data_IF_134313812487
#
_entry.id   IF_134313812487
#
_cell.length_a   1.000
_cell.length_b   1.000
_cell.length_c   1.000
_cell.angle_alpha   90.00
_cell.angle_beta   90.00
_cell.angle_gamma   90.00
#
_symmetry.space_group_name_H-M   'P 1'
#
loop_
_entity.id
_entity.type
_entity.pdbx_description
1 polymer ?
#
# COMPACT_ATOMS: atom_id res chain seq x y z
N UNK A 1 13.04 7.04 8.68
CA UNK A 1 11.77 5.62 9.29
C UNK A 1 13.12 4.52 10.40
N UNK A 2 12.60 4.87 11.61
CA UNK A 2 12.92 3.96 12.34
C UNK A 2 11.71 2.84 12.81
N UNK A 3 12.45 1.79 13.61
CA UNK A 3 11.54 1.28 14.04
C UNK A 3 12.22 0.90 15.72
N UNK A 4 11.75 1.26 16.34
CA UNK A 4 12.43 1.98 18.07
C UNK A 4 11.32 1.28 18.78
N UNK A 5 10.98 0.96 19.97
CA UNK A 5 10.88 0.65 21.38
C UNK A 5 10.26 1.84 21.71
N UNK A 6 8.88 1.95 22.80
CA UNK A 6 8.45 3.44 23.06
C UNK A 6 9.48 4.56 24.33
N UNK A 7 10.70 3.04 24.55
CA UNK A 7 11.56 3.67 25.69
C UNK A 7 12.48 4.83 24.53
N UNK A 8 12.95 4.75 23.81
CA UNK A 8 13.74 5.08 22.97
C UNK A 8 13.36 6.06 22.04
N UNK A 9 11.98 6.39 21.63
CA UNK A 9 11.40 7.72 21.32
C UNK A 9 11.32 8.62 22.16
N UNK A 10 12.04 9.61 21.12
CA UNK A 10 11.34 11.36 21.88
C UNK A 10 10.63 11.92 21.07
N UNK A 11 9.05 11.97 22.02
CA UNK A 11 8.06 12.44 21.37
C UNK A 11 8.32 13.77 21.44
N UNK A 12 9.57 14.41 22.31
CA UNK A 12 9.34 16.08 22.52
C UNK A 12 10.08 16.62 20.81
N UNK A 13 10.47 15.83 20.07
CA UNK A 13 11.27 16.24 18.90
C UNK A 13 10.38 17.04 17.93
N UNK A 14 10.41 18.18 17.35
CA UNK A 14 9.40 18.76 16.18
C UNK A 14 9.21 18.11 15.30
N UNK A 15 8.63 17.96 14.59
CA UNK A 15 8.77 17.30 12.93
C UNK A 15 9.00 16.08 12.84
N UNK A 16 8.51 14.64 14.20
CA UNK A 16 8.52 13.59 13.84
C UNK A 16 6.84 13.42 14.04
N UNK A 17 6.56 11.87 13.58
CA UNK A 17 5.39 11.28 13.89
C UNK A 17 5.93 10.20 14.09
N UNK A 18 4.86 9.49 15.63
CA UNK A 18 5.14 7.85 15.95
C UNK A 18 3.89 7.50 14.95
N UNK A 19 3.98 6.32 14.71
CA UNK A 19 2.91 5.27 14.42
C UNK A 19 2.98 4.18 14.95
N UNK A 20 1.99 3.38 15.48
CA UNK A 20 2.13 2.33 15.64
C UNK A 20 2.28 1.15 14.17
N UNK A 21 3.10 0.63 14.69
CA UNK A 21 3.38 -0.37 13.79
C UNK A 21 2.77 -1.72 13.93
N UNK A 22 2.44 -2.11 12.64
CA UNK A 22 1.47 -3.39 12.10
C UNK A 22 2.82 -4.71 12.64
N UNK A 23 2.86 -5.40 13.78
CA UNK A 23 3.89 -6.54 13.75
C UNK A 23 3.24 -7.63 13.09
N UNK A 24 1.93 -7.94 13.04
CA UNK A 24 1.52 -9.13 12.08
C UNK A 24 1.19 -9.43 10.68
N UNK A 25 1.78 -8.63 9.62
CA UNK A 25 1.28 -8.10 7.96
C UNK A 25 0.81 -9.64 7.67
N UNK A 26 0.36 -9.73 6.92
CA UNK A 26 -0.10 -10.62 5.49
C UNK A 26 1.04 -10.44 4.70
N UNK A 27 2.09 -11.59 4.79
CA UNK A 27 3.46 -12.11 4.33
C UNK A 27 3.20 -12.87 2.59
N UNK A 28 3.44 -12.47 1.57
CA UNK A 28 3.71 -13.45 0.50
C UNK A 28 4.90 -14.08 0.33
N UNK A 29 5.38 -15.50 0.64
CA UNK A 29 6.70 -16.13 0.50
C UNK A 29 7.74 -15.61 1.78
N UNK A 30 6.79 -14.94 2.67
CA UNK A 30 7.69 -14.46 3.66
C UNK A 30 8.31 -12.84 3.52
N UNK A 31 8.10 -11.88 2.50
CA UNK A 31 8.07 -10.64 2.17
C UNK A 31 7.13 -10.08 2.40
N UNK A 32 6.70 -8.73 3.24
CA UNK A 32 6.00 -8.00 3.81
C UNK A 32 6.32 -7.10 1.93
N UNK A 33 4.48 -6.40 2.13
CA UNK A 33 4.49 -5.54 0.62
C UNK A 33 3.44 -4.72 1.22
N UNK A 34 3.07 -3.67 0.39
CA UNK A 34 2.22 -2.69 0.29
C UNK A 34 1.61 -2.64 -0.79
N UNK A 35 0.48 -1.97 -1.40
CA UNK A 35 -0.49 -1.79 -2.66
C UNK A 35 -0.49 -0.44 -2.78
N UNK A 36 -0.32 0.19 -4.05
CA UNK A 36 -0.27 1.20 -4.35
C UNK A 36 -1.84 1.06 -5.52
N UNK A 37 -2.72 2.30 -4.96
CA UNK A 37 -3.59 2.38 -5.61
C UNK A 37 -3.90 3.89 -6.19
N UNK A 38 -4.35 3.69 -7.79
CA UNK A 38 -4.33 4.55 -8.31
C UNK A 38 -5.67 5.35 -8.31
N UNK A 39 -5.46 6.32 -7.94
CA UNK A 39 -6.77 7.35 -7.42
C UNK A 39 -6.77 8.84 -8.16
N UNK A 40 -7.91 9.05 -8.94
CA UNK A 40 -7.64 10.72 -9.73
C UNK A 40 -8.76 11.31 -8.93
N UNK A 41 -8.56 12.55 -8.98
CA UNK A 41 -9.09 13.70 -8.14
C UNK A 41 -9.52 14.28 -9.37
N UNK A 42 -11.06 14.50 -9.40
CA UNK A 42 -11.44 15.56 -10.13
C UNK A 42 -12.10 16.63 -9.95
N UNK A 43 -12.63 16.51 -8.63
CA UNK A 43 -12.80 17.71 -7.89
C UNK A 43 -12.96 17.70 -6.39
N UNK A 44 -12.78 19.26 -5.68
CA UNK A 44 -12.11 19.09 -4.16
C UNK A 44 -13.39 19.59 -3.29
N UNK A 45 -14.58 20.27 -4.15
CA UNK A 45 -15.68 20.58 -3.35
C UNK A 45 -16.68 20.69 -4.98
N UNK A 46 -17.67 20.03 -4.35
CA UNK A 46 -17.70 18.74 -3.94
C UNK A 46 -16.31 17.95 -3.94
N UNK A 47 -16.16 16.86 -3.22
CA UNK A 47 -14.62 16.42 -3.58
C UNK A 47 -15.41 15.00 -4.53
N UNK A 48 -14.46 14.00 -5.38
CA UNK A 48 -15.06 13.48 -6.28
C UNK A 48 -13.90 12.62 -6.61
N UNK A 49 -13.76 11.63 -6.36
CA UNK A 49 -12.35 10.49 -5.93
C UNK A 49 -12.74 9.68 -7.25
N UNK A 50 -12.46 8.87 -8.04
CA UNK A 50 -12.02 8.00 -8.89
C UNK A 50 -11.10 6.99 -8.56
N UNK A 51 -11.13 5.56 -8.62
CA UNK A 51 -10.40 4.79 -8.11
C UNK A 51 -10.14 3.70 -9.72
N UNK A 52 -8.86 3.97 -10.04
CA UNK A 52 -8.29 3.25 -11.40
C UNK A 52 -8.98 1.93 -11.33
N UNK A 53 -9.51 0.98 -12.27
CA UNK A 53 -9.59 0.11 -12.04
C UNK A 53 -8.72 -1.00 -12.69
N UNK A 54 -7.39 -0.44 -13.19
CA UNK A 54 -6.55 -1.07 -14.14
C UNK A 54 -5.89 -1.74 -12.89
N UNK A 55 -4.34 -2.19 -13.76
CA UNK A 55 -3.77 -2.89 -12.50
C UNK A 55 -3.33 -2.11 -11.50
N UNK A 56 -2.89 -2.87 -9.93
CA UNK A 56 -2.36 -2.32 -8.91
C UNK A 56 -0.95 -2.30 -8.55
N UNK A 57 -0.64 -1.62 -8.13
CA UNK A 57 0.69 -1.67 -7.70
C UNK A 57 1.41 -2.19 -6.65
N UNK A 58 1.85 -3.67 -6.57
CA UNK A 58 2.36 -4.43 -5.58
C UNK A 58 3.93 -3.96 -5.06
N UNK A 59 4.41 -3.87 -4.19
CA UNK A 59 5.84 -3.38 -4.23
C UNK A 59 6.29 -4.42 -2.88
N UNK A 60 7.25 -5.35 -2.80
CA UNK A 60 8.10 -6.21 -1.83
C UNK A 60 8.84 -5.78 -0.83
N UNK A 61 8.92 -5.93 0.07
CA UNK A 61 9.91 -5.64 0.77
C UNK A 61 11.52 -6.60 -0.14
N UNK A 62 12.83 -6.14 0.23
CA UNK A 62 13.75 -6.86 -0.44
C UNK A 62 14.27 -7.91 0.50
N UNK A 63 13.97 -8.14 1.66
CA UNK A 63 14.35 -9.31 2.74
C UNK A 63 13.14 -9.35 3.26
N UNK A 64 12.84 -11.20 3.59
CA UNK A 64 12.32 -11.44 4.33
C UNK A 64 11.83 -10.81 5.70
N UNK A 65 10.44 -10.82 6.12
CA UNK A 65 10.43 -10.15 7.26
C UNK A 65 10.57 -10.74 8.69
N UNK A 66 10.87 -12.73 8.72
CA UNK A 66 11.29 -12.88 9.84
C UNK A 66 12.86 -13.42 9.55
N UNK A 67 13.86 -13.45 10.77
CA UNK A 67 13.29 -13.24 12.00
C UNK A 67 13.16 -11.81 11.91
N UNK A 68 12.55 -11.42 13.53
CA UNK A 68 12.67 -9.10 13.18
C UNK A 68 13.96 -8.97 13.75
N UNK A 69 14.91 -8.37 12.99
CA UNK A 69 16.04 -7.36 12.81
C UNK A 69 15.24 -6.08 12.53
N UNK A 70 15.53 -5.20 13.73
CA UNK A 70 14.90 -3.78 13.44
C UNK A 70 15.89 -2.99 13.00
N UNK A 71 17.25 -3.17 13.17
CA UNK A 71 18.46 -2.49 12.42
C UNK A 71 18.43 -3.05 10.88
N UNK A 72 17.57 -4.03 10.23
CA UNK A 72 17.82 -4.27 8.88
C UNK A 72 16.16 -3.94 8.45
N UNK A 73 15.91 -2.17 7.57
CA UNK A 73 15.31 -1.41 7.44
C UNK A 73 14.18 -2.36 5.66
N UNK A 74 15.45 -3.12 5.50
CA UNK A 74 14.47 -3.83 4.25
C UNK A 74 13.93 -4.83 4.24
N UNK A 75 13.42 -5.50 5.71
CA UNK A 75 12.39 -6.11 5.76
C UNK A 75 11.04 -5.51 6.07
N UNK A 76 11.02 -4.10 6.45
CA UNK A 76 9.76 -3.62 6.99
C UNK A 76 9.42 -2.34 6.17
N UNK A 77 10.52 -1.31 5.30
CA UNK A 77 10.13 -0.58 5.13
C UNK A 77 10.21 -0.50 3.48
N UNK A 78 9.29 -0.12 2.44
CA UNK A 78 9.45 -0.44 0.64
C UNK A 78 10.07 0.85 0.17
N UNK A 79 11.04 0.35 -0.18
CA UNK A 79 12.14 1.71 -0.47
C UNK A 79 11.97 1.86 -2.13
N UNK A 80 13.04 2.57 -3.01
CA UNK A 80 12.79 2.68 -4.45
C UNK A 80 13.21 0.81 -4.74
N UNK A 81 14.05 0.41 -4.31
CA UNK A 81 14.74 -0.72 -4.33
C UNK A 81 14.11 -2.17 -4.10
N UNK A 82 12.98 -1.85 -4.15
CA UNK A 82 11.76 -3.18 -3.54
C UNK A 82 11.76 -3.90 -4.67
N UNK A 83 11.63 -5.52 -4.29
CA UNK A 83 11.40 -6.51 -4.86
C UNK A 83 9.94 -6.37 -5.47
N UNK A 84 10.24 -6.52 -7.17
CA UNK A 84 9.00 -6.50 -8.00
C UNK A 84 7.73 -7.70 -8.00
N UNK A 85 6.61 -7.46 -8.38
CA UNK A 85 5.81 -9.47 -8.28
C UNK A 85 6.32 -10.27 -9.10
N UNK A 86 7.46 -9.94 -10.11
CA UNK A 86 7.55 -11.05 -11.08
C UNK A 86 8.93 -11.70 -10.86
N UNK A 87 9.60 -11.17 -9.35
CA UNK A 87 10.77 -11.85 -8.66
C UNK A 87 10.58 -12.77 -7.26
N UNK A 88 9.13 -12.56 -6.85
CA UNK A 88 8.36 -13.33 -5.98
C UNK A 88 8.15 -14.30 -6.28
N UNK A 89 8.36 -15.56 -5.56
CA UNK A 89 8.50 -17.18 -6.12
C UNK A 89 7.45 -17.92 -6.84
N UNK A 90 6.29 -17.25 -5.80
CA UNK A 90 5.01 -17.98 -6.17
C UNK A 90 4.24 -16.92 -6.65
N UNK A 91 4.32 -15.91 -7.00
CA UNK A 91 4.16 -14.86 -7.65
C UNK A 91 4.41 -14.69 -9.38
N UNK A 92 5.56 -15.41 -9.48
CA UNK A 92 5.97 -15.52 -10.49
C UNK A 92 5.17 -15.78 -12.01
N UNK A 93 5.09 -17.30 -11.50
CA UNK A 93 4.13 -18.29 -12.02
C UNK A 93 2.92 -17.60 -12.99
N UNK A 94 2.48 -16.87 -11.78
CA UNK A 94 1.12 -16.31 -12.43
C UNK A 94 1.33 -14.72 -13.72
N UNK A 95 2.57 -14.10 -12.69
CA UNK A 95 3.04 -12.89 -13.69
C UNK A 95 3.55 -13.07 -15.32
N UNK A 96 4.41 -14.17 -14.82
CA UNK A 96 5.66 -14.26 -15.82
C UNK A 96 5.12 -15.33 -16.86
N UNK A 97 4.47 -16.19 -16.69
CA UNK A 97 4.22 -17.77 -17.09
C UNK A 97 3.08 -17.44 -17.71
N UNK A 98 1.72 -17.13 -17.07
CA UNK A 98 0.42 -16.78 -17.46
C UNK A 98 -0.15 -15.56 -17.73
N UNK A 99 0.53 -14.71 -17.90
CA UNK A 99 0.47 -13.26 -17.99
C UNK A 99 -0.43 -12.59 -17.55
N UNK A 100 -0.99 -12.74 -16.41
CA UNK A 100 -1.78 -12.20 -15.24
C UNK A 100 -0.83 -10.75 -15.18
N UNK A 101 -2.02 -9.46 -15.32
CA UNK A 101 -1.56 -8.32 -14.14
C UNK A 101 -1.27 -8.87 -12.49
N UNK A 102 -0.48 -7.42 -11.91
CA UNK A 102 -0.35 -7.87 -10.46
C UNK A 102 -1.30 -8.26 -9.48
N UNK A 103 -2.48 -7.47 -9.64
CA UNK A 103 -3.44 -7.69 -9.15
C UNK A 103 -3.94 -8.84 -9.13
N UNK A 104 -4.08 -9.47 -10.01
CA UNK A 104 -4.43 -10.98 -10.56
C UNK A 104 -3.69 -12.29 -10.42
N UNK A 105 -2.36 -11.39 -10.34
CA UNK A 105 -1.31 -12.81 -9.73
C UNK A 105 -1.34 -12.66 -8.53
N UNK A 106 -1.37 -12.00 -7.95
CA UNK A 106 -1.84 -11.88 -6.13
C UNK A 106 -3.19 -12.97 -5.86
N UNK A 107 -4.08 -12.18 -6.37
CA UNK A 107 -5.25 -12.88 -6.48
C UNK A 107 -5.19 -14.34 -6.51
N UNK A 108 -4.65 -14.55 -7.88
CA UNK A 108 -4.65 -15.73 -8.24
C UNK A 108 -3.83 -16.82 -6.78
N UNK A 109 -2.69 -16.61 -6.25
CA UNK A 109 -2.12 -17.04 -5.37
C UNK A 109 -2.72 -16.85 -3.50
N UNK A 110 -3.58 -15.97 -3.47
CA UNK A 110 -4.42 -15.52 -2.47
C UNK A 110 -5.61 -17.28 -2.23
N UNK A 111 -5.93 -17.56 -3.70
CA UNK A 111 -6.68 -18.62 -4.15
C UNK A 111 -6.39 -19.74 -4.46
N UNK A 112 -5.24 -19.81 -4.17
CA UNK A 112 -4.07 -21.05 -4.49
C UNK A 112 -4.20 -21.21 -2.80
N UNK A 113 -3.76 -20.61 -2.04
CA UNK A 113 -3.61 -20.42 -0.80
C UNK A 113 -5.05 -21.13 0.20
N UNK A 114 -6.21 -20.59 -0.65
CA UNK A 114 -7.64 -20.86 -0.66
C UNK A 114 -8.23 -22.50 -0.30
N UNK A 115 -7.21 -23.59 -0.97
CA UNK A 115 -7.89 -24.91 -0.14
C UNK A 115 -6.80 -25.31 1.17
N UNK A 116 -6.37 -24.42 1.49
CA UNK A 116 -5.48 -24.73 3.07
C UNK A 116 -5.81 -23.49 4.04
N UNK A 117 -6.32 -22.30 3.63
CA UNK A 117 -6.81 -21.16 4.77
C UNK A 117 -8.12 -20.39 4.47
N UNK A 118 -8.82 -21.54 5.21
CA UNK A 118 -10.42 -20.96 5.74
C UNK A 118 -10.62 -19.83 6.46
N UNK A 119 -9.63 -19.67 7.39
CA UNK A 119 -9.64 -18.86 8.29
C UNK A 119 -9.00 -17.50 8.42
N UNK A 120 -9.76 -16.40 8.21
CA UNK A 120 -9.34 -14.82 8.16
C UNK A 120 -9.12 -14.07 6.50
N UNK A 121 -8.66 -14.53 5.74
CA UNK A 121 -8.21 -13.82 4.61
C UNK A 121 -9.46 -13.80 3.38
N UNK A 122 -10.49 -13.06 3.90
CA UNK A 122 -11.31 -13.38 2.40
C UNK A 122 -11.33 -11.51 2.19
N UNK A 123 -10.32 -11.59 0.74
CA UNK A 123 -10.54 -10.51 -0.17
C UNK A 123 -11.82 -10.16 -0.91
N UNK A 124 -12.87 -9.27 -0.14
CA UNK A 124 -13.60 -8.96 -0.02
C UNK A 124 -13.67 -7.83 -1.30
N UNK A 125 -14.23 -7.84 -2.81
CA UNK A 125 -14.22 -7.36 -3.83
C UNK A 125 -14.58 -5.99 -3.36
N UNK A 126 -13.33 -4.96 -3.67
CA UNK A 126 -13.20 -3.83 -3.23
C UNK A 126 -14.69 -2.85 -4.25
N UNK A 127 -15.87 -3.42 -3.87
CA UNK A 127 -17.47 -2.41 -4.42
C UNK A 127 -16.96 -0.89 -3.41
N UNK A 128 -16.68 -1.07 -2.66
CA UNK A 128 -16.18 0.25 -1.60
C UNK A 128 -14.98 0.48 -1.65
N UNK A 129 -14.37 0.96 -2.27
CA UNK A 129 -12.59 1.50 -1.06
C UNK A 129 -13.11 2.50 -0.54
N UNK A 130 -12.79 1.92 1.18
CA UNK A 130 -12.20 2.58 2.44
C UNK A 130 -11.00 3.93 2.04
N UNK A 131 -11.16 4.42 1.18
CA UNK A 131 -9.91 5.32 1.10
C UNK A 131 -11.00 7.01 1.41
N UNK A 132 -10.65 6.49 3.08
CA UNK A 132 -10.89 7.97 4.11
C UNK A 132 -9.80 9.06 3.79
N UNK A 133 -10.45 9.53 2.86
CA UNK A 133 -9.73 11.02 2.70
C UNK A 133 -10.59 11.93 3.16
N UNK A 134 -10.01 12.46 5.03
CA UNK A 134 -10.51 13.06 5.58
C UNK A 134 -10.00 14.16 5.40
N UNK A 135 -11.30 14.88 4.81
CA UNK A 135 -11.06 16.47 4.46
C UNK A 135 -10.28 17.39 5.05
N UNK A 136 -9.11 17.94 5.04
CA UNK A 136 -8.24 18.83 5.38
C UNK A 136 -8.38 20.44 5.00
N UNK A 137 -8.98 20.83 6.04
CA UNK A 137 -9.11 22.85 5.64
C UNK A 137 -8.07 22.93 4.68
N UNK A 138 -6.67 22.95 5.23
CA UNK A 138 -5.18 23.34 4.82
C UNK A 138 -5.16 23.17 3.45
N UNK A 139 -5.40 22.03 2.73
CA UNK A 139 -5.58 21.88 1.29
C UNK A 139 -6.48 22.80 0.55
N UNK A 140 -7.09 23.23 0.64
CA UNK A 140 -7.96 24.52 0.35
C UNK A 140 -7.38 25.72 0.21
N UNK A 141 -6.27 26.43 0.95
CA UNK A 141 -5.39 27.36 1.17
C UNK A 141 -4.05 27.46 -0.19
N UNK A 142 -3.62 26.22 -0.07
CA UNK A 142 -2.54 26.15 -0.70
C UNK A 142 -3.01 25.93 -2.56
N UNK A 143 -3.77 25.88 -3.15
CA UNK A 143 -4.68 26.23 -4.48
C UNK A 143 -4.71 27.39 -4.70
N UNK A 144 -4.26 27.90 -5.33
CA UNK A 144 -4.15 29.14 -6.44
C UNK A 144 -5.69 28.39 -7.08
N UNK A 145 -7.09 29.40 -7.53
CA UNK A 145 -7.89 29.75 -8.12
C UNK A 145 -7.95 30.10 -9.44
N UNK A 146 -7.35 29.72 -10.58
CA UNK A 146 -7.33 30.45 -11.82
C UNK A 146 -8.07 30.20 -11.87
N UNK A 147 -8.61 31.76 -13.18
CA UNK A 147 -10.21 31.98 -13.50
C UNK A 147 -10.29 31.05 -14.83
N UNK A 148 -10.58 30.05 -14.83
CA UNK A 148 -11.50 29.34 -15.87
C UNK A 148 -10.76 28.23 -16.72
N UNK A 149 -9.75 27.74 -15.35
CA UNK A 149 -9.12 25.99 -16.10
C UNK A 149 -9.64 24.84 -15.62
N UNK A 150 -10.27 23.98 -16.27
CA UNK A 150 -10.46 22.65 -15.86
C UNK A 150 -9.02 22.31 -15.87
N UNK A 151 -8.55 22.00 -14.85
CA UNK A 151 -7.13 21.32 -14.19
C UNK A 151 -7.29 20.10 -13.46
N UNK A 152 -7.90 18.92 -14.47
CA UNK A 152 -7.41 16.91 -14.03
C UNK A 152 -6.16 17.29 -13.06
N UNK A 153 -5.86 17.35 -12.19
CA UNK A 153 -4.76 16.96 -11.50
C UNK A 153 -4.71 15.73 -11.15
N UNK A 154 -3.99 14.38 -11.42
CA UNK A 154 -4.15 13.26 -10.98
C UNK A 154 -3.09 13.27 -9.43
N UNK A 155 -3.52 12.40 -8.87
CA UNK A 155 -3.14 12.20 -7.45
C UNK A 155 -2.82 10.84 -7.21
N UNK A 156 -1.48 10.13 -7.28
CA UNK A 156 -1.68 8.64 -7.34
C UNK A 156 -1.27 8.82 -5.45
N UNK A 157 -2.40 7.98 -5.02
CA UNK A 157 -2.53 7.73 -3.31
C UNK A 157 -1.82 6.25 -3.29
N UNK A 158 -0.53 6.25 -2.73
CA UNK A 158 -0.07 5.01 -2.59
C UNK A 158 -0.65 4.46 -1.00
N UNK A 159 -1.62 3.75 -0.64
CA UNK A 159 -1.83 3.20 0.41
C UNK A 159 -0.96 2.56 1.24
N UNK A 160 0.12 2.05 1.96
CA UNK A 160 0.71 1.38 2.96
C UNK A 160 -0.36 1.01 3.88
N UNK A 161 -0.32 -0.48 3.83
CA UNK A 161 -0.62 -1.43 5.20
C UNK A 161 -2.03 -1.33 5.16
N UNK A 162 -2.32 -2.83 5.16
CA UNK A 162 -3.79 -3.58 5.11
C UNK A 162 -3.75 -4.02 6.22
N UNK A 163 -4.58 -3.73 7.21
CA UNK A 163 -4.86 -4.45 8.74
C UNK A 163 -5.19 -5.78 8.57
N UNK A 164 -4.92 -7.09 8.70
CA UNK A 164 -5.70 -8.05 8.46
C UNK A 164 -6.11 -8.78 9.85
#
# INVERSE_FOLDING_TARGET
>A
IKIETLEMLDLKSNGSFVQEYVDKPFLVDGYKFDIGVYTAITSIDPLRVYIYNGDILFRYCPEKYHPFDPKNLNKYVIGDDYLPTWEVPSLKKFYSELGYSMRDSFNAYVRSLGTRARSGCRWRRPSEPFVLLRRQPSTMSCLPTPPGATSSRWFVLILSSMRT
#
